data_IF_157362582866
#
_entry.id   IF_157362582866
#
_cell.length_a   1.000
_cell.length_b   1.000
_cell.length_c   1.000
_cell.angle_alpha   90.00
_cell.angle_beta   90.00
_cell.angle_gamma   90.00
#
_symmetry.space_group_name_H-M   'P 1'
#
loop_
_entity.id
_entity.type
_entity.pdbx_description
1 polymer ?
#
# COMPACT_ATOMS: atom_id res chain seq x y z
N UNK A 1 23.92 -41.96 19.40
CA UNK A 1 25.39 -42.43 19.93
C UNK A 1 25.74 -41.09 18.43
N UNK A 2 25.85 -40.13 18.56
CA UNK A 2 26.27 -38.93 17.28
C UNK A 2 27.87 -39.22 17.42
N UNK A 3 28.52 -40.42 16.83
CA UNK A 3 30.05 -40.38 16.40
C UNK A 3 30.34 -39.20 15.40
N UNK A 4 31.01 -38.05 16.25
CA UNK A 4 31.69 -36.70 16.19
C UNK A 4 32.71 -37.19 14.81
N UNK A 5 32.43 -36.26 13.85
CA UNK A 5 33.46 -36.61 12.51
C UNK A 5 34.66 -35.76 13.17
N UNK A 6 34.83 -35.07 13.82
CA UNK A 6 35.72 -34.70 14.48
C UNK A 6 37.32 -35.42 14.77
N UNK A 7 36.79 -36.11 15.75
CA UNK A 7 37.51 -37.80 16.53
C UNK A 7 38.08 -38.42 14.96
N UNK A 8 37.56 -38.56 13.96
CA UNK A 8 38.06 -39.20 12.80
C UNK A 8 39.32 -38.65 11.82
N UNK A 9 38.98 -37.42 11.82
CA UNK A 9 39.77 -36.28 11.36
C UNK A 9 41.13 -36.47 11.97
N UNK A 10 41.12 -35.97 13.50
CA UNK A 10 42.46 -36.27 14.43
C UNK A 10 43.24 -37.95 14.74
N UNK A 11 42.43 -38.46 14.09
CA UNK A 11 42.82 -39.99 14.83
C UNK A 11 43.47 -40.12 13.23
N UNK A 12 43.01 -39.60 12.02
CA UNK A 12 43.83 -40.17 10.79
C UNK A 12 44.98 -39.27 10.88
N UNK A 13 44.79 -37.78 11.36
CA UNK A 13 45.83 -37.11 11.24
C UNK A 13 46.84 -37.16 12.22
N UNK A 14 46.51 -38.40 13.49
CA UNK A 14 47.84 -38.65 14.31
C UNK A 14 48.50 -39.62 13.44
N UNK A 15 47.50 -40.51 12.92
CA UNK A 15 48.31 -41.83 12.73
C UNK A 15 49.24 -41.61 11.05
N UNK A 16 48.68 -40.46 10.24
CA UNK A 16 49.74 -40.18 9.22
C UNK A 16 50.73 -39.39 10.16
N UNK A 17 51.42 -38.56 11.07
CA UNK A 17 52.13 -38.26 11.89
C UNK A 17 53.03 -39.02 12.81
N UNK A 18 52.28 -40.23 13.49
CA UNK A 18 53.06 -41.11 13.69
C UNK A 18 53.97 -42.01 12.68
N UNK A 19 52.78 -42.25 10.97
CA UNK A 19 54.06 -42.86 9.92
C UNK A 19 55.51 -41.56 9.49
N UNK A 20 54.88 -40.09 9.07
CA UNK A 20 55.90 -39.35 9.16
C UNK A 20 57.59 -39.62 9.91
N UNK A 21 57.14 -39.82 11.70
CA UNK A 21 57.75 -39.61 12.51
C UNK A 21 58.96 -41.33 12.34
N UNK A 22 58.66 -42.51 11.51
CA UNK A 22 59.16 -43.03 11.55
C UNK A 22 59.65 -43.75 10.49
N UNK A 23 60.43 -42.28 9.75
CA UNK A 23 60.72 -43.10 8.10
C UNK A 23 61.67 -44.65 7.45
N UNK A 24 62.46 -44.99 9.49
CA UNK A 24 63.46 -45.91 9.51
C UNK A 24 62.94 -47.42 9.53
N UNK A 25 61.73 -47.56 10.16
CA UNK A 25 61.27 -48.62 10.10
C UNK A 25 60.41 -49.57 8.63
N UNK A 26 60.58 -48.68 7.36
CA UNK A 26 60.22 -48.97 6.28
C UNK A 26 61.47 -49.66 5.13
N UNK A 27 62.83 -49.49 5.57
CA UNK A 27 63.87 -49.49 5.25
C UNK A 27 64.53 -51.13 4.42
N UNK A 28 64.04 -52.09 5.91
CA UNK A 28 64.58 -53.60 5.90
C UNK A 28 63.55 -54.86 4.47
N UNK A 29 62.44 -54.40 4.28
CA UNK A 29 62.34 -55.31 3.32
C UNK A 29 61.08 -54.55 1.64
N UNK A 30 62.02 -54.73 0.89
CA UNK A 30 61.63 -54.59 -0.93
C UNK A 30 60.12 -53.14 -0.96
N UNK A 31 60.94 -52.23 -1.04
CA UNK A 31 59.81 -51.25 -0.73
C UNK A 31 58.96 -51.09 -1.77
N UNK A 32 57.97 -50.89 -1.69
CA UNK A 32 56.64 -50.72 -2.95
C UNK A 32 56.76 -49.35 -3.27
N UNK A 33 57.36 -49.32 -4.27
CA UNK A 33 57.68 -47.83 -4.96
C UNK A 33 56.68 -47.17 -4.96
N UNK A 34 55.00 -47.72 -5.14
CA UNK A 34 53.70 -46.98 -5.04
C UNK A 34 53.56 -46.08 -4.47
N UNK A 35 54.21 -46.39 -2.87
CA UNK A 35 54.08 -45.68 -1.72
C UNK A 35 54.01 -44.42 -1.35
N UNK A 36 55.59 -44.51 -1.82
CA UNK A 36 55.84 -43.06 -1.68
C UNK A 36 55.51 -42.06 -3.13
N UNK A 37 55.23 -42.07 -4.14
CA UNK A 37 54.11 -41.44 -5.03
C UNK A 37 52.43 -40.63 -4.29
N UNK A 38 52.02 -41.80 -3.18
CA UNK A 38 51.00 -41.59 -2.90
C UNK A 38 51.43 -40.50 -1.64
N UNK A 39 52.65 -40.69 -1.19
CA UNK A 39 52.38 -39.68 0.26
C UNK A 39 52.83 -38.58 -0.64
N UNK A 40 53.29 -38.53 -1.18
CA UNK A 40 53.97 -37.11 -2.55
C UNK A 40 52.48 -36.41 -3.13
N UNK A 41 51.45 -37.18 -3.60
CA UNK A 41 50.37 -36.81 -4.01
C UNK A 41 49.72 -36.09 -2.77
N UNK A 42 49.49 -36.90 -1.84
CA UNK A 42 48.61 -36.78 -0.10
C UNK A 42 49.63 -35.05 0.56
N UNK A 43 50.12 -34.93 0.18
CA UNK A 43 51.28 -33.83 0.85
C UNK A 43 51.03 -32.42 -0.15
N UNK A 44 51.17 -32.72 -1.53
CA UNK A 44 50.91 -31.96 -2.65
C UNK A 44 49.21 -31.28 -2.41
N UNK A 45 48.20 -32.28 -2.28
CA UNK A 45 47.06 -32.19 -2.41
C UNK A 45 46.80 -31.27 -0.73
N UNK A 46 47.10 -31.87 -0.06
CA UNK A 46 47.25 -30.90 1.78
C UNK A 46 47.26 -29.22 1.06
N UNK A 47 48.67 -29.30 0.44
CA UNK A 47 48.74 -27.65 0.67
C UNK A 47 47.80 -26.88 -0.50
N UNK A 48 47.51 -27.81 -1.66
CA UNK A 48 46.09 -27.21 -2.03
C UNK A 48 45.33 -26.84 -1.41
N UNK A 49 44.65 -27.57 -0.26
CA UNK A 49 43.53 -27.44 0.53
C UNK A 49 43.75 -26.51 1.70
N UNK A 50 44.94 -26.26 2.18
CA UNK A 50 45.74 -24.77 3.19
C UNK A 50 45.51 -24.26 2.27
N UNK A 51 46.07 -23.80 1.01
CA UNK A 51 45.97 -22.66 0.33
C UNK A 51 44.20 -21.96 0.13
N UNK A 52 43.35 -23.31 -0.25
CA UNK A 52 41.93 -22.96 -0.82
C UNK A 52 41.16 -22.57 0.74
N UNK A 53 41.73 -23.18 2.11
CA UNK A 53 41.03 -22.56 3.30
C UNK A 53 41.57 -21.21 3.90
N UNK A 54 42.87 -20.80 3.66
CA UNK A 54 43.38 -19.43 3.53
C UNK A 54 42.75 -18.22 2.78
N UNK A 55 42.28 -18.96 1.10
CA UNK A 55 41.44 -18.12 0.60
C UNK A 55 39.75 -17.97 0.80
N UNK A 56 39.29 -18.98 1.32
CA UNK A 56 37.86 -18.93 1.91
C UNK A 56 37.77 -17.86 3.27
N UNK A 57 39.03 -18.26 4.17
CA UNK A 57 39.16 -17.22 5.25
C UNK A 57 39.21 -15.63 4.95
N UNK A 58 39.80 -15.26 3.87
CA UNK A 58 40.13 -14.06 3.07
C UNK A 58 39.16 -13.52 2.68
N UNK A 59 38.07 -14.46 2.33
CA UNK A 59 36.69 -13.98 1.61
C UNK A 59 35.97 -13.96 2.17
N UNK A 60 35.83 -14.62 3.52
CA UNK A 60 35.00 -14.30 4.88
C UNK A 60 34.86 -13.26 5.84
N UNK A 61 36.05 -12.69 5.58
CA UNK A 61 36.53 -11.79 6.32
C UNK A 61 35.80 -10.79 5.66
N UNK A 62 36.06 -10.54 4.14
CA UNK A 62 35.81 -9.53 2.82
C UNK A 62 34.55 -9.71 3.19
N UNK A 63 33.67 -10.71 2.78
CA UNK A 63 32.31 -10.40 3.10
C UNK A 63 31.71 -10.19 4.54
N UNK A 64 32.64 -10.00 5.69
CA UNK A 64 31.99 -9.38 6.81
C UNK A 64 32.26 -7.59 6.94
N UNK A 65 33.12 -7.74 6.28
CA UNK A 65 33.59 -6.27 6.43
C UNK A 65 32.21 -5.49 5.45
N UNK A 66 31.34 -5.94 4.34
CA UNK A 66 30.70 -5.79 3.45
C UNK A 66 29.37 -5.85 4.36
N UNK A 67 29.24 -6.55 4.99
CA UNK A 67 27.94 -6.91 5.64
C UNK A 67 28.46 -5.88 7.16
N UNK A 68 29.06 -5.24 7.82
CA UNK A 68 29.34 -4.41 8.45
C UNK A 68 28.92 -3.18 7.51
N UNK A 69 29.48 -2.98 6.35
CA UNK A 69 29.44 -1.65 5.69
C UNK A 69 27.77 -0.91 5.27
N UNK A 70 27.19 -2.40 5.11
CA UNK A 70 25.64 -2.63 4.80
C UNK A 70 25.06 -2.28 5.84
N UNK A 71 25.17 -2.73 6.84
CA UNK A 71 24.53 -2.61 8.58
C UNK A 71 24.28 -1.20 8.63
N UNK A 72 25.61 -0.22 8.44
CA UNK A 72 25.77 0.88 8.75
C UNK A 72 24.91 1.31 8.18
N UNK A 73 24.70 1.65 6.47
CA UNK A 73 24.32 2.40 5.30
C UNK A 73 22.74 2.23 6.33
N UNK A 74 22.29 0.95 6.23
CA UNK A 74 20.81 0.93 7.10
C UNK A 74 20.54 1.71 8.32
N UNK A 75 21.40 1.83 9.52
CA UNK A 75 21.25 2.64 10.32
C UNK A 75 20.97 4.25 10.18
N UNK A 76 22.36 4.38 9.14
CA UNK A 76 22.42 6.08 8.58
C UNK A 76 20.82 6.33 7.71
N UNK A 77 20.21 5.28 7.11
CA UNK A 77 18.84 5.47 6.34
C UNK A 77 17.92 5.63 7.44
N UNK A 78 17.81 4.72 8.12
CA UNK A 78 16.80 4.88 9.60
C UNK A 78 17.02 5.97 9.77
N UNK A 79 18.12 6.80 10.38
CA UNK A 79 18.39 7.59 11.17
C UNK A 79 18.18 9.09 10.91
N UNK A 80 18.05 9.02 9.29
CA UNK A 80 17.98 10.26 8.12
C UNK A 80 16.18 9.84 7.95
N UNK A 81 15.44 9.05 8.07
CA UNK A 81 14.26 8.98 7.88
C UNK A 81 13.44 9.30 8.90
N UNK A 82 14.14 8.95 10.23
CA UNK A 82 13.41 9.64 11.30
C UNK A 82 13.37 11.13 11.70
N UNK A 83 14.72 11.43 11.41
CA UNK A 83 14.84 13.25 11.28
C UNK A 83 13.90 13.79 10.14
N UNK A 84 13.20 13.13 9.18
CA UNK A 84 12.53 13.59 8.33
C UNK A 84 11.03 13.54 8.92
N UNK A 85 10.84 12.49 9.52
CA UNK A 85 9.49 12.18 10.17
C UNK A 85 9.24 13.12 10.92
N UNK A 86 10.20 13.47 12.37
CA UNK A 86 10.12 14.58 13.29
C UNK A 86 9.96 16.39 12.10
N UNK A 87 11.05 16.43 11.14
CA UNK A 87 10.45 17.88 10.63
C UNK A 87 9.05 17.41 10.30
N UNK A 88 8.36 17.01 9.40
CA UNK A 88 7.31 16.81 9.15
C UNK A 88 6.32 16.91 10.19
N UNK A 89 6.35 16.28 11.58
CA UNK A 89 5.85 16.49 12.78
C UNK A 89 5.60 17.28 13.18
N UNK A 90 6.89 18.50 13.41
CA UNK A 90 6.88 20.16 13.93
C UNK A 90 6.35 20.76 12.47
N UNK A 91 5.78 20.52 11.51
CA UNK A 91 5.28 21.53 10.79
C UNK A 91 3.83 21.09 11.07
N UNK A 92 3.25 20.42 10.78
CA UNK A 92 2.04 19.08 11.11
C UNK A 92 1.46 20.32 12.59
N UNK A 93 2.39 20.20 13.45
CA UNK A 93 1.86 21.16 14.94
C UNK A 93 1.89 22.65 14.12
N UNK A 94 2.86 23.22 13.36
CA UNK A 94 2.37 24.52 12.95
C UNK A 94 1.41 24.74 11.86
N UNK A 95 0.67 24.08 11.36
CA UNK A 95 -0.13 24.12 10.36
C UNK A 95 -1.37 23.96 11.46
N UNK A 96 -1.23 23.24 12.67
CA UNK A 96 -2.56 22.86 13.06
C UNK A 96 -2.77 24.25 14.23
N UNK A 97 -1.62 24.81 14.64
CA UNK A 97 -2.01 25.53 15.58
C UNK A 97 -2.33 27.39 14.43
N UNK A 98 -2.18 27.05 13.52
CA UNK A 98 -2.43 28.53 12.45
C UNK A 98 -3.75 28.01 11.69
N UNK A 99 -4.32 26.93 11.85
CA UNK A 99 -5.79 26.60 11.56
C UNK A 99 -6.68 26.65 12.64
N UNK A 100 -5.96 26.44 14.16
CA UNK A 100 -6.53 26.82 15.30
C UNK A 100 -6.95 28.45 15.53
N UNK A 101 -5.49 29.34 15.50
CA UNK A 101 -5.69 30.79 14.92
C UNK A 101 -6.72 31.30 14.29
N UNK A 102 -6.70 30.94 13.34
CA UNK A 102 -7.52 31.44 11.93
C UNK A 102 -8.57 31.04 12.30
N UNK A 103 -9.66 30.09 13.00
CA UNK A 103 -10.61 29.50 13.27
C UNK A 103 -10.81 30.46 14.92
N UNK A 104 -10.45 31.06 15.73
CA UNK A 104 -10.20 32.02 16.73
C UNK A 104 -10.29 33.43 16.23
N UNK A 105 -9.93 33.70 14.95
CA UNK A 105 -10.03 34.83 14.63
C UNK A 105 -11.71 34.87 13.53
N UNK A 106 -11.95 33.96 12.89
CA UNK A 106 -13.17 33.71 12.09
C UNK A 106 -14.48 33.79 13.25
N UNK A 107 -14.05 33.41 14.86
CA UNK A 107 -15.28 33.19 15.57
C UNK A 107 -15.55 34.36 16.01
N UNK A 108 -14.08 35.89 15.81
CA UNK A 108 -14.13 36.56 16.92
C UNK A 108 -14.81 38.03 15.64
N UNK A 109 -14.62 37.58 14.95
CA UNK A 109 -14.93 38.25 13.47
C UNK A 109 -16.97 38.01 13.59
N UNK A 110 -17.01 36.81 13.39
CA UNK A 110 -18.69 36.61 13.73
C UNK A 110 -19.17 36.80 14.69
N UNK A 111 -19.04 37.21 16.09
CA UNK A 111 -19.53 37.71 17.52
C UNK A 111 -19.70 39.27 17.11
N UNK A 112 -18.29 39.91 16.12
CA UNK A 112 -18.57 41.51 16.09
C UNK A 112 -19.97 41.39 14.59
N UNK A 113 -19.61 41.03 14.05
CA UNK A 113 -21.04 40.71 13.08
C UNK A 113 -22.65 40.98 13.72
N UNK A 114 -22.52 39.67 14.40
CA UNK A 114 -23.61 39.64 15.24
C UNK A 114 -23.89 40.87 16.28
N UNK A 115 -23.15 41.28 16.80
CA UNK A 115 -23.44 42.45 17.58
C UNK A 115 -23.40 43.39 16.96
N UNK A 116 -23.24 43.79 15.63
CA UNK A 116 -23.65 44.91 14.46
C UNK A 116 -24.60 45.02 14.40
N UNK A 117 -24.84 43.81 13.62
CA UNK A 117 -26.50 43.28 13.35
C UNK A 117 -27.51 43.46 14.71
N UNK A 118 -27.16 43.09 15.77
CA UNK A 118 -28.04 43.39 16.68
C UNK A 118 -28.18 44.85 16.79
N UNK A 119 -27.20 45.45 17.23
CA UNK A 119 -27.38 46.94 17.16
C UNK A 119 -28.07 48.05 15.86
N UNK A 120 -28.35 47.58 14.89
CA UNK A 120 -29.11 48.07 13.45
C UNK A 120 -30.47 47.41 13.92
N UNK A 121 -30.48 46.43 14.38
CA UNK A 121 -32.10 45.96 14.41
C UNK A 121 -32.36 46.46 15.52
N UNK A 122 -31.66 47.26 16.75
CA UNK A 122 -32.62 47.46 18.01
C UNK A 122 -32.57 49.24 17.49
N UNK A 123 -31.53 49.86 16.61
CA UNK A 123 -31.58 51.33 15.99
C UNK A 123 -33.16 51.02 15.60
N UNK A 124 -33.01 50.51 14.48
CA UNK A 124 -34.74 50.36 13.50
C UNK A 124 -35.83 49.95 14.33
N UNK A 125 -35.47 49.33 15.46
CA UNK A 125 -36.93 49.01 16.49
C UNK A 125 -37.28 50.09 17.25
N UNK A 126 -36.31 50.94 17.40
CA UNK A 126 -36.26 52.31 18.18
C UNK A 126 -36.59 53.51 17.64
N UNK A 127 -36.60 53.34 16.31
CA UNK A 127 -37.00 54.53 15.46
C UNK A 127 -37.83 53.92 14.33
N UNK A 128 -39.06 54.03 14.56
CA UNK A 128 -39.86 52.98 13.31
C UNK A 128 -40.67 54.06 12.14
N UNK A 129 -39.23 54.42 11.14
CA UNK A 129 -39.98 55.07 10.11
C UNK A 129 -40.93 55.18 9.75
N UNK A 130 -41.62 56.29 10.01
CA UNK A 130 -42.80 56.53 9.93
C UNK A 130 -43.08 55.98 8.48
N UNK A 131 -44.26 54.70 8.53
CA UNK A 131 -44.62 54.36 7.21
C UNK A 131 -45.58 55.51 6.01
N UNK A 132 -44.60 55.97 5.26
CA UNK A 132 -44.47 56.81 3.91
C UNK A 132 -45.82 55.84 3.42
N UNK A 133 -47.43 56.18 3.36
CA UNK A 133 -48.36 55.65 3.01
C UNK A 133 -47.78 55.75 1.27
N UNK A 134 -46.84 56.18 0.52
CA UNK A 134 -46.43 56.15 -0.74
C UNK A 134 -45.65 54.76 -1.10
N UNK A 135 -45.24 54.33 -0.30
CA UNK A 135 -43.74 53.00 -0.65
C UNK A 135 -44.51 51.91 -1.04
N UNK A 136 -45.98 51.51 -0.79
CA UNK A 136 -46.25 50.49 -1.98
C UNK A 136 -46.09 50.15 -3.15
N UNK A 137 -45.64 51.60 -3.61
CA UNK A 137 -45.73 51.62 -5.36
C UNK A 137 -44.50 51.03 -5.94
N UNK A 138 -43.41 51.34 -5.05
CA UNK A 138 -41.92 51.09 -5.62
C UNK A 138 -41.91 49.37 -5.19
N UNK A 139 -41.94 48.37 -4.51
CA UNK A 139 -41.92 47.10 -4.41
C UNK A 139 -42.55 46.34 -5.69
N UNK A 140 -43.55 46.95 -6.66
CA UNK A 140 -43.66 46.63 -7.87
C UNK A 140 -42.83 46.52 -8.95
N UNK A 141 -42.13 47.55 -9.14
CA UNK A 141 -41.80 47.95 -10.40
C UNK A 141 -40.29 47.05 -10.54
N UNK A 142 -39.52 46.51 -9.23
CA UNK A 142 -38.72 46.01 -9.07
C UNK A 142 -38.80 44.16 -9.27
N UNK A 143 -39.82 43.71 -9.15
CA UNK A 143 -40.49 42.37 -9.11
C UNK A 143 -40.70 41.55 -10.90
N UNK A 144 -40.77 43.20 -11.54
CA UNK A 144 -41.25 42.81 -13.27
C UNK A 144 -40.11 42.57 -14.05
N UNK A 145 -38.72 42.84 -13.55
CA UNK A 145 -37.54 42.94 -14.40
C UNK A 145 -36.66 41.70 -14.10
N UNK A 146 -36.71 40.62 -13.02
CA UNK A 146 -36.49 39.73 -12.92
C UNK A 146 -36.41 38.59 -13.86
N UNK A 147 -37.73 38.81 -14.76
CA UNK A 147 -38.11 37.61 -15.68
C UNK A 147 -37.63 37.85 -17.35
N UNK A 148 -37.10 38.86 -17.73
CA UNK A 148 -36.29 39.33 -19.14
C UNK A 148 -34.94 39.02 -19.44
N UNK A 149 -33.85 38.29 -18.76
CA UNK A 149 -32.94 38.14 -19.52
C UNK A 149 -32.61 36.92 -18.91
N UNK A 150 -32.84 35.58 -19.80
CA UNK A 150 -31.96 34.34 -20.13
C UNK A 150 -32.02 34.60 -21.64
N UNK A 151 -30.43 35.65 -21.67
CA UNK A 151 -29.77 34.81 -23.63
C UNK A 151 -30.06 33.42 -23.88
N UNK A 152 -30.75 33.33 -24.56
CA UNK A 152 -31.34 31.76 -24.84
C UNK A 152 -30.01 31.44 -26.04
N UNK A 153 -29.11 30.95 -25.74
CA UNK A 153 -28.19 30.00 -26.44
C UNK A 153 -29.10 29.07 -27.49
N UNK A 154 -29.38 29.43 -28.38
CA UNK A 154 -29.61 28.52 -29.79
C UNK A 154 -28.64 27.72 -30.34
N UNK A 155 -29.09 26.27 -29.80
CA UNK A 155 -28.19 24.87 -30.56
C UNK A 155 -29.35 24.29 -31.01
N UNK A 156 -29.30 24.75 -32.15
CA UNK A 156 -30.39 23.98 -33.32
C UNK A 156 -30.25 22.10 -33.12
N UNK A 157 -31.50 21.89 -32.91
CA UNK A 157 -32.19 20.74 -32.76
C UNK A 157 -32.97 20.17 -34.16
N UNK A 158 -31.99 19.60 -35.15
CA UNK A 158 -32.37 18.58 -36.04
C UNK A 158 -34.04 17.67 -35.86
N UNK A 159 -34.90 18.06 -37.03
CA UNK A 159 -35.83 17.61 -37.51
C UNK A 159 -35.70 16.31 -37.07
N UNK A 160 -37.07 15.19 -36.73
CA UNK A 160 -36.98 13.73 -35.62
C UNK A 160 -37.91 13.28 -36.50
N UNK A 161 -37.44 12.92 -37.94
CA UNK A 161 -38.01 11.82 -38.55
C UNK A 161 -38.28 10.29 -37.58
N UNK A 162 -39.47 10.34 -36.96
CA UNK A 162 -39.78 9.15 -36.27
C UNK A 162 -39.62 7.26 -37.18
N UNK A 163 -37.68 7.53 -36.67
CA UNK A 163 -37.50 6.12 -37.32
C UNK A 163 -37.87 4.88 -36.07
N UNK A 164 -38.60 4.06 -36.75
CA UNK A 164 -39.38 2.93 -36.08
C UNK A 164 -38.01 1.98 -35.17
N UNK A 165 -38.04 2.62 -33.90
CA UNK A 165 -36.59 1.64 -32.97
C UNK A 165 -36.65 0.38 -33.40
N UNK A 166 -35.96 -0.48 -34.32
CA UNK A 166 -35.65 -1.64 -34.07
C UNK A 166 -35.11 -1.92 -32.18
N UNK A 167 -35.58 -2.88 -31.67
CA UNK A 167 -35.58 -3.10 -30.18
C UNK A 167 -33.75 -3.48 -30.16
N UNK A 168 -32.71 -2.95 -30.43
CA UNK A 168 -31.30 -4.04 -30.39
C UNK A 168 -31.45 -4.19 -28.65
N UNK A 169 -31.37 -4.98 -28.27
CA UNK A 169 -31.39 -5.52 -27.21
C UNK A 169 -29.43 -5.60 -26.91
N UNK A 170 -29.22 -4.19 -27.27
CA UNK A 170 -27.73 -4.36 -26.82
C UNK A 170 -27.12 -5.07 -25.62
N UNK A 171 -26.06 -6.18 -25.71
CA UNK A 171 -25.86 -7.12 -24.05
C UNK A 171 -25.56 -6.12 -23.46
N UNK A 172 -26.45 -6.07 -22.08
CA UNK A 172 -25.94 -5.50 -20.96
C UNK A 172 -24.44 -5.44 -20.76
N UNK A 173 -23.89 -4.77 -20.98
CA UNK A 173 -22.47 -4.03 -20.26
C UNK A 173 -22.69 -4.28 -18.64
N UNK A 174 -21.87 -5.49 -18.40
CA UNK A 174 -22.28 -6.09 -16.93
C UNK A 174 -21.10 -5.33 -16.19
N UNK A 175 -21.68 -4.47 -15.67
CA UNK A 175 -20.96 -3.17 -14.49
C UNK A 175 -19.88 -4.26 -13.84
N UNK A 176 -18.70 -4.01 -13.86
CA UNK A 176 -17.53 -5.06 -13.50
C UNK A 176 -17.21 -4.80 -12.03
N UNK A 177 -17.67 -5.60 -11.59
CA UNK A 177 -17.83 -5.65 -9.43
C UNK A 177 -16.83 -6.03 -9.01
N UNK A 178 -16.05 -5.19 -8.63
CA UNK A 178 -14.76 -5.32 -8.04
C UNK A 178 -14.30 -5.99 -6.44
N UNK A 179 -13.60 -6.83 -6.35
CA UNK A 179 -13.42 -8.15 -5.20
C UNK A 179 -12.94 -6.97 -4.07
N UNK A 180 -13.31 -7.60 -2.70
CA UNK A 180 -12.53 -6.32 -1.89
C UNK A 180 -10.81 -6.20 -1.92
N UNK A 181 -10.41 -6.78 -1.98
CA UNK A 181 -8.92 -7.32 -2.03
C UNK A 181 -8.25 -6.12 -3.75
N UNK A 182 -8.96 -6.36 -4.67
CA UNK A 182 -8.72 -5.59 -5.73
C UNK A 182 -9.05 -4.11 -5.67
N UNK A 183 -9.98 -3.70 -4.79
CA UNK A 183 -10.30 -2.25 -4.46
C UNK A 183 -9.40 -1.94 -3.39
N UNK A 184 -8.71 -2.55 -2.51
CA UNK A 184 -7.67 -1.99 -1.61
C UNK A 184 -6.57 -1.99 -2.12
N UNK A 185 -6.19 -2.17 -3.13
CA UNK A 185 -4.87 -2.34 -3.87
C UNK A 185 -5.63 -1.57 -5.58
N UNK A 186 -5.88 -0.81 -5.74
CA UNK A 186 -6.33 -0.75 -7.54
C UNK A 186 -6.57 -1.58 -8.34
N UNK A 187 -6.27 -2.79 -7.78
CA UNK A 187 -6.14 -4.02 -9.01
C UNK A 187 -7.26 -3.82 -9.97
N UNK A 188 -6.86 -4.52 -11.58
CA UNK A 188 -7.99 -4.93 -12.36
C UNK A 188 -8.76 -6.37 -11.86
N UNK A 189 -9.88 -6.63 -11.80
CA UNK A 189 -10.69 -7.76 -11.53
C UNK A 189 -11.28 -9.00 -12.29
N UNK A 190 -11.12 -10.06 -12.47
CA UNK A 190 -11.20 -10.88 -13.58
C UNK A 190 -12.79 -11.47 -13.72
N UNK A 191 -13.89 -10.62 -13.35
CA UNK A 191 -15.18 -10.72 -13.81
C UNK A 191 -15.98 -12.51 -12.95
N UNK A 192 -15.01 -13.25 -12.20
CA UNK A 192 -16.06 -14.62 -11.41
C UNK A 192 -15.06 -15.42 -11.06
N UNK A 193 -13.84 -15.47 -11.42
CA UNK A 193 -12.79 -16.18 -11.01
C UNK A 193 -12.19 -15.33 -9.98
N UNK A 194 -11.56 -16.09 -9.06
CA UNK A 194 -10.73 -15.44 -8.26
C UNK A 194 -9.69 -14.87 -8.79
N UNK A 195 -9.24 -13.33 -8.47
CA UNK A 195 -8.00 -12.57 -8.87
C UNK A 195 -6.97 -12.90 -8.72
N UNK A 196 -5.66 -12.52 -9.01
CA UNK A 196 -4.30 -13.34 -9.11
C UNK A 196 -4.16 -12.91 -7.32
N UNK A 197 -4.52 -11.77 -7.05
CA UNK A 197 -4.61 -11.21 -5.84
C UNK A 197 -4.80 -12.47 -5.05
N UNK A 198 -6.28 -12.70 -4.89
CA UNK A 198 -6.96 -13.48 -3.92
C UNK A 198 -6.64 -14.88 -4.30
N UNK A 199 -6.24 -15.19 -5.43
CA UNK A 199 -5.59 -16.86 -5.63
C UNK A 199 -4.13 -17.50 -4.97
N UNK A 200 -3.54 -15.73 -4.85
CA UNK A 200 -1.64 -16.11 -4.22
C UNK A 200 -1.97 -15.98 -2.74
N UNK A 201 -2.82 -15.56 -2.02
CA UNK A 201 -3.48 -15.20 -1.05
C UNK A 201 -4.54 -16.49 -0.47
N UNK A 202 -4.53 -17.60 -1.16
CA UNK A 202 -5.08 -18.70 -1.07
C UNK A 202 -6.46 -17.95 -0.43
N UNK A 203 -7.21 -17.12 -0.80
CA UNK A 203 -8.45 -16.05 0.07
C UNK A 203 -9.66 -16.37 -0.73
N UNK A 204 -10.86 -16.33 0.24
CA UNK A 204 -12.07 -16.62 -0.71
C UNK A 204 -12.30 -15.21 -2.02
N UNK A 205 -12.31 -14.97 -2.66
CA UNK A 205 -12.67 -13.81 -3.51
C UNK A 205 -13.86 -13.11 -2.97
N UNK A 206 -14.35 -12.24 -2.70
CA UNK A 206 -15.67 -11.49 -2.05
C UNK A 206 -15.54 -10.61 -2.38
N UNK A 207 -16.47 -10.28 -3.41
CA UNK A 207 -17.12 -8.84 -3.70
C UNK A 207 -17.56 -8.02 -2.80
N UNK A 208 -17.52 -6.78 -3.10
CA UNK A 208 -17.83 -5.74 -2.20
C UNK A 208 -19.35 -5.31 -2.73
N UNK A 209 -20.66 -5.56 -1.20
CA UNK A 209 -21.79 -5.07 -1.92
C UNK A 209 -21.94 -3.93 -1.27
N UNK A 210 -22.44 -3.15 -2.36
CA UNK A 210 -23.05 -1.82 -2.31
C UNK A 210 -23.24 -1.08 -0.51
N UNK A 211 -22.71 -0.23 -0.36
CA UNK A 211 -23.37 0.07 1.39
C UNK A 211 -24.72 1.11 1.17
N UNK A 212 -24.92 1.74 -0.25
CA UNK A 212 -26.20 1.95 -0.32
C UNK A 212 -27.58 1.51 -0.90
N UNK A 213 -27.58 0.62 -1.01
CA UNK A 213 -28.26 -0.59 -2.08
C UNK A 213 -29.47 -1.11 -0.75
N UNK A 214 -29.01 -1.40 0.31
CA UNK A 214 -29.87 -1.22 1.88
C UNK A 214 -31.05 -0.33 1.55
N UNK A 215 -30.78 0.80 1.05
CA UNK A 215 -31.77 1.37 0.91
C UNK A 215 -32.68 1.67 0.05
N UNK A 216 -32.62 0.88 -0.85
CA UNK A 216 -33.40 0.53 -2.20
C UNK A 216 -32.46 0.54 -3.59
N UNK A 217 -33.31 -0.05 -4.28
CA UNK A 217 -32.56 -0.63 -5.97
C UNK A 217 -32.14 1.07 -6.72
N UNK A 218 -33.28 2.05 -6.20
CA UNK A 218 -33.13 3.14 -6.53
C UNK A 218 -32.33 4.46 -6.11
N UNK A 219 -31.71 3.90 -4.70
CA UNK A 219 -30.78 4.86 -4.03
C UNK A 219 -29.62 4.65 -4.09
N UNK A 220 -29.17 3.67 -5.06
CA UNK A 220 -27.54 3.89 -5.41
C UNK A 220 -27.62 5.33 -6.29
N UNK A 221 -27.55 6.21 -5.87
CA UNK A 221 -27.41 7.54 -6.99
C UNK A 221 -26.30 7.42 -8.17
N UNK A 222 -25.39 6.68 -8.70
CA UNK A 222 -23.92 6.11 -9.32
C UNK A 222 -24.71 4.57 -10.01
N UNK A 223 -24.77 5.54 -11.18
CA UNK A 223 -25.24 4.17 -12.71
C UNK A 223 -24.69 3.24 -13.42
N UNK A 224 -22.72 3.19 -12.91
CA UNK A 224 -21.84 2.37 -12.67
C UNK A 224 -21.17 2.27 -11.10
N UNK A 225 -22.16 1.74 -10.53
CA UNK A 225 -21.75 1.42 -9.01
C UNK A 225 -20.48 0.04 -9.06
N UNK A 226 -19.22 0.40 -8.87
CA UNK A 226 -18.34 -0.51 -8.58
C UNK A 226 -18.24 -1.76 -7.82
N UNK A 227 -19.33 -2.07 -6.84
CA UNK A 227 -19.75 -2.54 -5.56
C UNK A 227 -21.31 -3.45 -6.30
N UNK A 228 -21.19 -4.68 -5.92
CA UNK A 228 -21.82 -5.56 -6.15
C UNK A 228 -23.56 -5.23 -5.44
N UNK A 229 -24.28 -5.02 -6.57
CA UNK A 229 -26.28 -5.38 -5.99
C UNK A 229 -26.57 -7.14 -5.86
N UNK A 230 -27.44 -7.07 -4.90
CA UNK A 230 -28.30 -8.40 -5.26
C UNK A 230 -28.70 -9.18 -6.55
N UNK A 231 -29.41 -7.71 -7.61
CA UNK A 231 -29.63 -8.24 -8.71
C UNK A 231 -28.88 -8.41 -9.70
N UNK A 232 -27.39 -8.16 -9.61
CA UNK A 232 -26.11 -8.95 -10.28
C UNK A 232 -25.92 -10.37 -10.19
N UNK A 233 -26.89 -11.00 -9.12
CA UNK A 233 -26.65 -12.49 -9.29
C UNK A 233 -25.23 -13.02 -8.28
N UNK A 234 -24.70 -12.20 -8.11
CA UNK A 234 -23.00 -12.60 -7.24
C UNK A 234 -23.69 -13.52 -6.05
N UNK A 235 -23.23 -14.62 -5.81
CA UNK A 235 -23.32 -15.27 -4.97
C UNK A 235 -22.36 -14.62 -3.70
N UNK A 236 -21.46 -13.89 -3.97
CA UNK A 236 -20.04 -13.96 -2.99
C UNK A 236 -19.80 -12.59 -2.69
N UNK A 237 -21.06 -12.58 -2.32
CA UNK A 237 -21.38 -10.62 -1.93
C UNK A 237 -20.90 -10.28 -0.25
N UNK A 238 -20.41 -9.76 0.13
CA UNK A 238 -19.83 -8.99 1.72
C UNK A 238 -20.56 -7.68 1.83
N UNK A 239 -20.79 -7.66 2.81
CA UNK A 239 -21.11 -6.48 3.74
C UNK A 239 -20.19 -5.70 4.58
N UNK A 240 -19.39 -5.09 3.94
CA UNK A 240 -18.28 -4.32 4.64
C UNK A 240 -18.04 -3.28 6.39
N UNK A 241 -19.43 -3.59 6.46
CA UNK A 241 -20.26 -2.72 7.69
C UNK A 241 -19.34 -3.09 8.98
N UNK A 242 -18.72 -3.92 8.98
CA UNK A 242 -18.32 -4.45 10.38
C UNK A 242 -16.73 -4.48 9.96
N UNK A 243 -15.61 -4.26 10.47
CA UNK A 243 -14.72 -4.35 10.31
C UNK A 243 -14.26 -5.18 11.47
N UNK A 244 -14.73 -6.77 10.94
CA UNK A 244 -14.73 -7.36 12.26
C UNK A 244 -13.09 -7.28 12.04
N UNK A 245 -12.68 -7.67 13.53
CA UNK A 245 -11.24 -7.54 13.64
C UNK A 245 -10.96 -8.86 13.37
N UNK A 246 -10.86 -9.60 12.52
CA UNK A 246 -10.54 -10.94 12.08
C UNK A 246 -9.45 -10.61 10.78
N UNK A 247 -8.32 -9.52 10.97
CA UNK A 247 -7.23 -10.45 10.21
C UNK A 247 -5.85 -9.52 11.36
N UNK A 248 -5.89 -10.36 12.37
CA UNK A 248 -5.19 -9.58 13.56
C UNK A 248 -3.91 -10.74 13.00
N UNK A 249 -3.78 -11.62 12.03
CA UNK A 249 -2.62 -12.65 11.91
C UNK A 249 -2.34 -12.53 10.32
N UNK A 250 -2.69 -11.85 9.80
CA UNK A 250 -1.67 -12.03 8.02
C UNK A 250 -1.21 -10.75 8.37
N UNK A 251 0.29 -11.14 7.64
CA UNK A 251 1.54 -9.95 7.80
C UNK A 251 0.77 -9.23 6.50
N UNK A 252 1.15 -7.21 6.75
CA UNK A 252 1.06 -6.20 6.11
C UNK A 252 1.71 -6.95 4.69
N UNK A 253 0.40 -6.69 4.01
CA UNK A 253 1.35 -7.47 2.23
C UNK A 253 2.50 -6.45 1.45
N UNK A 254 2.84 -5.55 2.21
CA UNK A 254 3.98 -4.54 1.65
C UNK A 254 5.47 -5.11 2.11
N UNK A 255 5.86 -6.42 2.80
CA UNK A 255 6.83 -6.83 3.17
C UNK A 255 6.66 -8.16 1.66
N UNK A 256 6.13 -8.27 1.07
CA UNK A 256 5.84 -9.47 0.08
C UNK A 256 5.87 -9.29 -1.91
N UNK A 257 5.72 -8.37 -1.93
CA UNK A 257 5.81 -7.92 -3.49
C UNK A 257 7.12 -6.81 -3.70
N UNK A 258 8.46 -6.93 -2.47
CA UNK A 258 9.78 -6.52 -3.65
C UNK A 258 10.40 -8.22 -3.98
N UNK A 259 9.85 -9.20 -4.14
CA UNK A 259 10.29 -10.36 -3.94
C UNK A 259 10.24 -11.07 -5.71
N UNK A 260 9.47 -10.00 -6.46
CA UNK A 260 9.23 -10.54 -7.64
C UNK A 260 9.44 -9.77 -9.10
N UNK A 261 10.80 -8.79 -8.95
CA UNK A 261 11.43 -8.16 -9.98
C UNK A 261 12.46 -8.28 -10.11
N UNK A 262 13.07 -10.38 -10.02
CA UNK A 262 14.29 -10.74 -9.87
C UNK A 262 13.60 -12.11 -10.94
#
# INVERSE_FOLDING_TARGET
>A
MSFSLENTAELVARRMDQIARRPEDFQTGEECPAHGSTIRLLLSRNEVLASEKHCLRLEKDSLAKTLATIEQQFKEYRDESNKEKDKLHSHFIEITKEVADKRAEMSREKKYMNAEAQAIYKYRSAYPVPSTAGQSQISSIFDESRQSSNPEVSAERPPTKKRKRKEHSTPSISNVVICTQCYAHDFKCDHGTPCKACQHNKTRCKRKRCSTYHLGATKCGRNDCPFAHPEDGYANTANLMRRTARDKGLPPLTKRLRLLDR
#
